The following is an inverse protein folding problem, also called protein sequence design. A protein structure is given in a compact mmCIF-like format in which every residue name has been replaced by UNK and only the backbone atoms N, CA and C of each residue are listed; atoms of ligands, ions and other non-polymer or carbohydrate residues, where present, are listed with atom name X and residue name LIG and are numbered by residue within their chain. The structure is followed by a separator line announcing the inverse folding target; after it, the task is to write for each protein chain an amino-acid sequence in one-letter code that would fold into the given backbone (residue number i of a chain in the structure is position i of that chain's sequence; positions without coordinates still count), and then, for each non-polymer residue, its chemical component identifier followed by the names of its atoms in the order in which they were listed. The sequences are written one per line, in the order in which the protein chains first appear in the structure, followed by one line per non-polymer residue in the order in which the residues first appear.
data_IF_994510598874
#
_entry.id   IF_994510598874
#
_cell.length_a   1.000
_cell.length_b   1.000
_cell.length_c   1.000
_cell.angle_alpha   90.00
_cell.angle_beta   90.00
_cell.angle_gamma   90.00
#
_symmetry.space_group_name_H-M   'P 1'
#
loop_
_entity.id
_entity.type
_entity.pdbx_description
1 polymer ?
#
# COMPACT_ATOMS: atom_id res chain seq x y z
N UNK A 1 8.41 8.41 3.19
CA UNK A 1 7.90 7.18 4.04
C UNK A 1 7.30 6.85 3.64
N UNK A 2 6.59 6.08 3.31
CA UNK A 2 5.40 5.85 2.97
C UNK A 2 4.76 4.57 4.77
N UNK A 3 3.85 5.15 5.07
CA UNK A 3 3.09 4.33 6.16
C UNK A 3 1.98 3.43 5.66
N UNK A 4 2.35 2.31 6.11
CA UNK A 4 0.77 1.49 6.04
C UNK A 4 0.38 0.93 7.20
N UNK A 5 -0.54 2.14 8.12
CA UNK A 5 -0.40 0.90 9.58
C UNK A 5 0.32 0.64 10.45
N UNK A 6 1.90 0.81 10.54
CA UNK A 6 2.92 -0.15 11.24
C UNK A 6 3.53 -0.01 10.44
N UNK A 7 3.55 -0.47 9.18
CA UNK A 7 4.77 -1.20 8.05
C UNK A 7 5.20 0.50 7.58
N UNK A 8 6.14 1.18 7.84
CA UNK A 8 6.73 2.25 7.39
C UNK A 8 8.23 1.36 6.30
N UNK A 9 8.03 2.06 5.27
CA UNK A 9 9.54 1.46 3.83
C UNK A 9 9.77 2.68 3.42
N UNK A 10 10.97 2.91 3.14
CA UNK A 10 11.21 3.86 1.98
C UNK A 10 11.14 3.31 0.23
N UNK A 11 10.65 4.07 -0.16
CA UNK A 11 10.15 3.84 -1.63
C UNK A 11 10.28 5.22 -2.64
N UNK A 12 11.31 4.80 -3.69
CA UNK A 12 11.14 6.36 -4.73
C UNK A 12 10.39 6.11 -5.32
N UNK A 13 10.38 7.48 -6.16
CA UNK A 13 8.15 8.11 -6.19
C UNK A 13 8.73 8.91 -7.40
N UNK A 14 7.95 9.30 -8.31
CA UNK A 14 8.05 9.88 -9.59
C UNK A 14 7.17 10.81 -8.81
N UNK A 15 7.27 12.16 -8.44
CA UNK A 15 6.42 13.31 -8.34
C UNK A 15 6.25 14.17 -9.19
N UNK A 16 4.80 14.25 -8.90
CA UNK A 16 3.85 14.83 -9.94
C UNK A 16 2.81 15.82 -9.52
N UNK A 17 2.29 17.16 -10.08
CA UNK A 17 0.86 17.68 -9.15
C UNK A 17 -0.06 16.58 -9.30
N UNK A 18 -0.24 16.10 -8.18
CA UNK A 18 -2.01 15.24 -7.97
C UNK A 18 -3.20 16.53 -7.93
N UNK A 19 -4.17 16.27 -8.13
CA UNK A 19 -5.70 16.73 -7.49
C UNK A 19 -6.04 16.58 -6.38
N UNK A 20 -6.33 15.21 -6.13
CA UNK A 20 -7.59 15.08 -5.21
C UNK A 20 -6.97 14.26 -3.56
N UNK A 21 -5.67 13.28 -4.87
CA UNK A 21 -5.18 11.99 -4.04
C UNK A 21 -3.23 12.08 -3.77
N UNK A 22 -3.12 12.13 -2.34
CA UNK A 22 -2.04 12.59 -1.38
C UNK A 22 -1.16 11.56 -2.28
N UNK A 23 -1.02 10.47 -3.56
CA UNK A 23 -0.34 9.60 -3.91
C UNK A 23 -1.17 8.39 -4.58
N UNK A 24 -0.31 8.38 -5.61
CA UNK A 24 -1.08 6.64 -6.25
C UNK A 24 0.67 5.54 -6.49
N UNK A 25 -0.45 4.26 -5.92
CA UNK A 25 1.03 3.38 -5.88
C UNK A 25 0.47 2.71 -7.47
N UNK A 26 2.34 2.88 -8.24
CA UNK A 26 1.73 1.86 -9.59
C UNK A 26 1.93 0.39 -9.20
N UNK A 27 1.84 -0.26 -10.09
CA UNK A 27 1.96 -1.59 -10.33
C UNK A 27 2.98 -2.28 -10.23
N UNK A 28 4.30 -1.90 -10.62
CA UNK A 28 5.53 -1.98 -9.62
C UNK A 28 5.77 -2.27 -8.34
N UNK A 29 5.46 -1.34 -7.43
CA UNK A 29 4.76 -1.88 -5.94
C UNK A 29 4.25 -2.70 -5.52
N UNK A 30 2.65 -2.90 -6.34
CA UNK A 30 1.85 -3.84 -6.01
C UNK A 30 2.52 -5.46 -6.72
N UNK A 31 3.56 -5.24 -7.40
CA UNK A 31 3.76 -6.72 -8.02
C UNK A 31 4.72 -6.90 -6.75
N UNK A 32 5.64 -6.08 -6.27
CA UNK A 32 6.72 -6.50 -5.11
C UNK A 32 6.53 -7.16 -3.84
N UNK A 33 5.25 -6.49 -3.64
CA UNK A 33 4.41 -6.87 -2.32
C UNK A 33 3.42 -8.02 -2.25
N UNK A 34 2.96 -8.05 -3.53
CA UNK A 34 2.02 -8.99 -4.29
C UNK A 34 0.92 -9.42 -2.74
N UNK A 35 0.17 -8.22 -2.16
CA UNK A 35 -0.92 -8.18 -1.43
C UNK A 35 -1.97 -9.01 -1.83
N UNK A 36 -2.94 -9.41 -1.21
CA UNK A 36 -4.75 -9.90 -1.23
C UNK A 36 -4.98 -8.51 -1.43
N UNK A 37 -5.72 -8.42 -2.67
CA UNK A 37 -6.72 -6.99 -2.48
C UNK A 37 -8.02 -7.56 -2.70
N UNK A 38 -9.40 -7.19 -1.95
CA UNK A 38 -10.46 -7.34 -2.05
C UNK A 38 -11.09 -5.96 -2.78
N UNK A 39 -10.67 -5.99 -4.25
CA UNK A 39 -11.24 -4.65 -4.99
C UNK A 39 -12.80 -4.49 -4.24
N UNK A 40 -13.71 -5.34 -4.20
CA UNK A 40 -15.42 -4.81 -3.61
C UNK A 40 -15.18 -4.06 -2.67
N UNK A 41 -14.78 -4.66 -1.63
CA UNK A 41 -14.76 -3.65 0.27
C UNK A 41 -13.54 -2.77 0.01
N UNK A 42 -12.37 -2.85 -0.69
CA UNK A 42 -11.17 -1.59 -0.64
C UNK A 42 -10.59 -2.11 0.60
N UNK A 43 -10.32 -2.95 0.50
CA UNK A 43 -9.36 -4.04 1.54
C UNK A 43 -8.00 -4.31 0.79
N UNK A 44 -6.95 -4.00 1.37
CA UNK A 44 -5.50 -4.28 1.07
C UNK A 44 -4.81 -5.23 2.44
N UNK A 45 -4.53 -6.55 1.85
CA UNK A 45 -3.90 -7.50 3.04
C UNK A 45 -2.73 -7.85 2.83
N UNK A 46 -1.48 -8.13 3.65
CA UNK A 46 -0.36 -7.80 3.49
C UNK A 46 -0.20 -9.25 3.96
N UNK A 47 -0.75 -10.20 3.88
CA UNK A 47 -0.65 -12.31 4.05
C UNK A 47 0.84 -12.73 3.47
N UNK A 48 1.73 -12.05 2.68
CA UNK A 48 2.42 -12.39 1.61
C UNK A 48 3.62 -11.87 1.95
N UNK A 49 4.30 -10.88 2.79
CA UNK A 49 5.25 -10.64 3.57
C UNK A 49 6.53 -11.70 3.94
N UNK A 50 7.51 -10.88 3.39
CA UNK A 50 8.79 -12.36 3.80
C UNK A 50 9.15 -12.58 5.47
N UNK A 51 9.37 -13.33 5.38
CA UNK A 51 9.91 -13.52 6.72
C UNK A 51 10.88 -12.63 7.43
N UNK A 52 11.58 -11.63 6.83
CA UNK A 52 12.25 -10.41 7.62
C UNK A 52 11.03 -9.64 7.74
N UNK A 53 10.05 -9.55 7.65
CA UNK A 53 9.11 -8.53 8.33
C UNK A 53 8.63 -8.70 9.46
N UNK A 54 8.89 -8.01 10.80
CA UNK A 54 9.25 -8.34 11.96
C UNK A 54 7.70 -7.02 12.22
N UNK A 55 7.20 -6.65 11.33
CA UNK A 55 6.37 -6.06 11.82
C UNK A 55 4.62 -6.23 11.63
N UNK A 56 3.63 -6.07 12.75
CA UNK A 56 2.29 -6.45 12.54
C UNK A 56 1.47 -6.04 11.25
N UNK A 57 1.39 -6.63 9.82
CA UNK A 57 0.24 -5.98 9.63
C UNK A 57 -0.88 -6.30 9.38
N UNK A 58 -1.74 -4.71 9.69
CA UNK A 58 -3.08 -4.76 9.64
C UNK A 58 -3.97 -4.25 8.07
N UNK A 59 -4.89 -5.20 8.28
CA UNK A 59 -6.17 -4.54 6.92
C UNK A 59 -5.88 -2.94 7.16
N UNK A 60 -5.50 -2.97 5.63
CA UNK A 60 -5.54 -1.26 5.20
C UNK A 60 -7.07 -1.29 4.41
N UNK A 61 -8.11 -0.50 5.11
CA UNK A 61 -9.02 -0.04 4.52
C UNK A 61 -9.18 1.31 3.70
N UNK A 62 -9.29 1.19 2.26
CA UNK A 62 -9.37 2.54 1.41
C UNK A 62 -10.71 2.52 1.18
N UNK A 63 -10.60 4.39 1.99
CA UNK A 63 -11.67 5.53 1.42
C UNK A 63 -11.96 5.30 -0.16
N UNK A 64 -13.32 5.45 -0.63
CA UNK A 64 -13.29 5.64 -1.96
C UNK A 64 -12.96 6.85 -2.42
N UNK A 65 -12.01 7.72 -3.23
CA UNK A 65 -11.59 8.50 -3.41
C UNK A 65 -12.66 9.48 -4.42
N UNK A 66 -14.02 9.65 -4.30
CA UNK A 66 -14.92 9.60 -5.24
C UNK A 66 -15.82 9.92 -4.97
#
# INVERSE_FOLDING_TARGET
MLDTHGHQEQVEAVVTTLDSADMFLGHNWLTHYNPEIDWRNGIIKFTRCPPSCNIPHHNIYIKPHI
#
